data_IF_404153250847
#
_entry.id   IF_404153250847
#
_cell.length_a   1.000
_cell.length_b   1.000
_cell.length_c   1.000
_cell.angle_alpha   90.00
_cell.angle_beta   90.00
_cell.angle_gamma   90.00
#
_symmetry.space_group_name_H-M   'P 1'
#
loop_
_entity.id
_entity.type
_entity.pdbx_description
1 polymer ?
#
# COMPACT_ATOMS: atom_id res chain seq x y z
N UNK A 1 19.70 12.91 -9.92
CA UNK A 1 18.13 12.06 -10.04
C UNK A 1 19.74 10.87 -11.01
N UNK A 2 19.75 11.14 -11.93
CA UNK A 2 20.42 10.18 -12.68
C UNK A 2 21.70 9.57 -12.47
N UNK A 3 22.42 10.10 -11.21
CA UNK A 3 23.54 10.25 -10.75
C UNK A 3 23.12 9.44 -9.65
N UNK A 4 22.04 9.23 -8.90
CA UNK A 4 21.61 8.29 -8.21
C UNK A 4 21.27 6.58 -8.37
N UNK A 5 21.98 6.30 -7.60
CA UNK A 5 22.23 4.44 -7.48
C UNK A 5 20.07 4.36 -7.32
N UNK A 6 19.91 2.93 -8.22
CA UNK A 6 18.97 2.51 -8.34
C UNK A 6 17.53 3.70 -9.28
N UNK A 7 18.06 4.75 -9.63
CA UNK A 7 17.08 5.21 -10.32
C UNK A 7 17.01 4.68 -11.64
N UNK A 8 15.37 4.31 -12.02
CA UNK A 8 15.61 4.12 -13.66
C UNK A 8 15.32 5.00 -14.33
N UNK A 9 14.51 6.10 -13.73
CA UNK A 9 13.98 6.98 -14.85
C UNK A 9 12.35 7.37 -14.64
N UNK A 10 11.80 7.51 -15.45
CA UNK A 10 10.09 7.82 -15.44
C UNK A 10 9.46 6.52 -15.06
N UNK A 11 8.50 6.11 -14.95
CA UNK A 11 7.56 5.17 -15.10
C UNK A 11 6.28 5.20 -15.48
N UNK A 12 5.26 4.33 -15.83
CA UNK A 12 4.30 4.99 -16.50
C UNK A 12 3.21 3.88 -15.71
N UNK A 13 1.91 4.44 -15.61
CA UNK A 13 1.06 3.59 -14.90
C UNK A 13 0.94 2.18 -14.41
N UNK A 14 1.13 1.46 -15.87
CA UNK A 14 1.14 -0.02 -15.84
C UNK A 14 2.44 -0.53 -15.13
N UNK A 15 3.06 0.48 -14.92
CA UNK A 15 4.96 0.09 -14.04
C UNK A 15 4.63 -0.18 -12.41
N UNK A 16 3.36 0.73 -12.14
CA UNK A 16 3.29 0.62 -10.28
C UNK A 16 2.42 -0.87 -9.59
N UNK A 17 1.79 -1.45 -10.81
CA UNK A 17 1.29 -2.58 -10.32
C UNK A 17 1.93 -3.79 -10.62
N UNK A 18 2.62 -3.88 -11.54
CA UNK A 18 3.59 -4.94 -11.88
C UNK A 18 4.79 -5.55 -11.62
N UNK A 19 5.18 -4.71 -10.24
CA UNK A 19 6.42 -5.34 -9.44
C UNK A 19 7.96 -4.87 -10.39
N UNK A 20 7.68 -4.03 -11.45
CA UNK A 20 8.81 -3.47 -12.50
C UNK A 20 9.60 -2.98 -10.91
N UNK A 21 8.99 -2.23 -10.40
CA UNK A 21 9.67 -0.67 -9.43
C UNK A 21 9.58 -1.10 -7.99
N UNK A 22 10.58 -1.04 -7.06
CA UNK A 22 10.45 -0.90 -5.98
C UNK A 22 9.66 0.48 -5.23
N UNK A 23 10.15 1.55 -5.51
CA UNK A 23 9.98 2.73 -5.06
C UNK A 23 9.11 3.87 -6.21
N UNK A 24 8.35 4.41 -6.23
CA UNK A 24 7.63 5.59 -7.08
C UNK A 24 7.49 7.14 -6.32
N UNK A 25 8.63 8.18 -7.01
CA UNK A 25 8.31 9.38 -6.14
C UNK A 25 7.21 10.34 -6.87
N UNK A 26 6.27 10.69 -6.58
CA UNK A 26 5.65 11.92 -7.02
C UNK A 26 5.28 12.85 -5.95
N UNK A 27 4.94 14.23 -6.63
CA UNK A 27 4.30 15.12 -5.61
C UNK A 27 2.79 14.78 -4.81
N UNK A 28 3.11 15.48 -3.79
CA UNK A 28 1.94 14.91 -2.87
C UNK A 28 0.02 14.47 -3.70
N UNK A 29 -0.04 15.53 -4.37
CA UNK A 29 -1.31 15.90 -5.35
C UNK A 29 -1.47 14.64 -6.06
N UNK A 30 -0.24 14.96 -6.64
CA UNK A 30 -0.32 13.58 -8.00
C UNK A 30 -0.63 11.90 -7.35
N UNK A 31 -0.01 11.96 -6.09
CA UNK A 31 0.43 10.51 -5.40
C UNK A 31 -0.83 10.65 -4.41
N UNK A 32 -1.81 11.29 -4.48
CA UNK A 32 -2.94 11.12 -3.35
C UNK A 32 -4.62 11.11 -4.45
N UNK A 33 -4.37 11.54 -5.74
CA UNK A 33 -5.06 11.21 -6.82
C UNK A 33 -4.69 9.77 -7.07
N UNK A 34 -3.80 9.40 -7.35
CA UNK A 34 -3.39 8.18 -7.62
C UNK A 34 -3.61 7.35 -6.61
N UNK A 35 -3.28 7.24 -5.68
CA UNK A 35 -3.68 6.54 -4.45
C UNK A 35 -5.15 5.79 -4.21
N UNK A 36 -5.76 7.11 -4.27
CA UNK A 36 -7.42 7.05 -4.23
C UNK A 36 -7.88 6.41 -5.25
N UNK A 37 -7.31 6.49 -6.26
CA UNK A 37 -8.12 6.22 -7.83
C UNK A 37 -7.74 4.61 -7.54
N UNK A 38 -6.68 3.85 -7.21
CA UNK A 38 -6.51 2.55 -7.44
C UNK A 38 -6.94 1.74 -6.32
N UNK A 39 -7.16 2.80 -5.01
CA UNK A 39 -8.19 2.30 -3.72
C UNK A 39 -9.74 1.81 -4.58
N UNK A 40 -10.15 2.94 -5.63
CA UNK A 40 -11.16 2.88 -6.22
C UNK A 40 -11.78 1.78 -6.97
N UNK A 41 -10.43 2.27 -7.92
CA UNK A 41 -10.65 0.89 -8.88
C UNK A 41 -10.55 -0.82 -8.94
N UNK A 42 -10.19 -0.96 -7.38
CA UNK A 42 -9.87 -2.43 -6.89
C UNK A 42 -11.59 -2.44 -6.33
N UNK A 43 -12.21 -1.67 -5.55
CA UNK A 43 -12.89 -2.06 -5.10
C UNK A 43 -14.40 -2.25 -6.00
N UNK A 44 -14.72 -1.40 -6.67
CA UNK A 44 -15.38 -1.12 -7.75
C UNK A 44 -15.11 -3.05 -8.88
N UNK A 45 -13.67 -3.10 -9.20
CA UNK A 45 -13.74 -4.50 -9.53
C UNK A 45 -14.23 -5.69 -8.83
N UNK A 46 -14.13 -5.84 -7.41
CA UNK A 46 -14.20 -6.81 -6.64
C UNK A 46 -16.42 -6.49 -6.83
N UNK A 47 -16.85 -5.55 -6.53
CA UNK A 47 -18.19 -5.40 -6.90
C UNK A 47 -18.74 -5.70 -7.75
N UNK A 48 -18.37 -5.41 -8.88
CA UNK A 48 -18.42 -6.18 -9.75
C UNK A 48 -18.33 -8.01 -10.32
N UNK A 49 -17.34 -8.62 -9.69
CA UNK A 49 -17.19 -9.39 -9.64
C UNK A 49 -18.15 -9.97 -8.80
N UNK A 50 -18.59 -9.77 -7.10
CA UNK A 50 -19.31 -10.06 -6.87
C UNK A 50 -21.05 -10.41 -7.39
N UNK A 51 -21.04 -9.41 -8.07
CA UNK A 51 -22.51 -9.32 -8.52
C UNK A 51 -22.82 -10.39 -9.75
N UNK A 52 -21.57 -10.24 -10.40
CA UNK A 52 -21.67 -11.43 -11.61
C UNK A 52 -22.19 -12.86 -11.05
N UNK A 53 -20.76 -13.33 -9.82
CA UNK A 53 -21.05 -14.17 -9.18
C UNK A 53 -22.07 -14.53 -8.65
N UNK A 54 -23.01 -13.60 -8.02
CA UNK A 54 -24.57 -13.67 -7.43
C UNK A 54 -25.78 -14.02 -8.64
N UNK A 55 -25.20 -13.72 -9.62
CA UNK A 55 -26.28 -14.01 -10.85
C UNK A 55 -26.56 -15.31 -12.12
N UNK A 56 -25.00 -15.91 -11.14
CA UNK A 56 -25.05 -17.28 -11.77
C UNK A 56 -24.81 -18.67 -10.46
N UNK A 57 -25.57 -19.44 -11.14
CA UNK A 57 -26.45 -20.56 -10.03
C UNK A 57 -24.24 -21.49 -10.18
N UNK A 58 -23.74 -22.14 -11.65
CA UNK A 58 -22.41 -22.51 -10.88
C UNK A 58 -21.10 -21.60 -10.47
N UNK A 59 -21.48 -20.23 -10.91
CA UNK A 59 -20.65 -19.20 -10.57
C UNK A 59 -20.23 -18.94 -9.15
N UNK A 60 -21.58 -19.26 -8.32
CA UNK A 60 -22.03 -19.37 -7.08
C UNK A 60 -20.99 -20.65 -6.35
N UNK A 61 -21.48 -21.74 -7.04
CA UNK A 61 -20.92 -22.93 -6.08
C UNK A 61 -19.33 -22.90 -6.56
N UNK A 62 -18.45 -22.07 -7.64
CA UNK A 62 -16.96 -21.88 -7.75
C UNK A 62 -16.69 -21.17 -7.03
N UNK A 63 -17.59 -20.34 -6.37
CA UNK A 63 -17.16 -18.87 -5.64
C UNK A 63 -17.00 -19.55 -3.85
N UNK A 64 -17.93 -20.34 -3.93
CA UNK A 64 -17.53 -21.12 -2.45
C UNK A 64 -16.82 -21.90 -2.45
N UNK A 65 -15.85 -22.74 -3.31
CA UNK A 65 -14.89 -23.84 -3.45
C UNK A 65 -13.91 -22.57 -2.97
N UNK A 66 -13.28 -21.54 -3.57
CA UNK A 66 -12.70 -20.61 -3.53
C UNK A 66 -12.45 -19.44 -2.89
N UNK A 67 -13.87 -19.47 -1.94
CA UNK A 67 -13.45 -18.48 -0.59
C UNK A 67 -12.64 -18.50 0.13
N UNK A 68 -12.33 -19.44 0.86
CA UNK A 68 -11.00 -19.28 1.71
C UNK A 68 -9.55 -19.26 1.32
N UNK A 69 -9.69 -19.62 0.36
CA UNK A 69 -8.29 -19.84 -0.25
C UNK A 69 -7.88 -18.90 -0.92
N UNK A 70 -8.59 -18.35 -2.09
CA UNK A 70 -8.50 -17.50 -3.02
C UNK A 70 -9.17 -15.92 -2.41
N UNK A 71 -10.29 -16.14 -2.41
CA UNK A 71 -11.02 -14.72 -2.00
C UNK A 71 -10.49 -14.11 -0.63
N UNK A 72 -10.22 -15.19 0.22
CA UNK A 72 -9.72 -14.68 1.45
C UNK A 72 -8.51 -13.98 1.35
N UNK A 73 -7.39 -14.56 0.63
CA UNK A 73 -5.66 -14.21 0.29
C UNK A 73 -6.07 -12.84 -0.49
N UNK A 74 -7.08 -12.58 -1.46
CA UNK A 74 -7.10 -11.43 -2.17
C UNK A 74 -7.86 -10.47 -0.74
N UNK A 75 -8.59 -10.62 -0.48
CA UNK A 75 -9.33 -10.08 0.58
C UNK A 75 -8.18 -9.27 1.27
N UNK A 76 -7.35 -9.92 1.75
CA UNK A 76 -6.02 -9.82 3.25
C UNK A 76 -4.58 -8.96 2.14
N UNK A 77 -4.52 -8.98 0.94
CA UNK A 77 -3.83 -8.13 -0.09
C UNK A 77 -3.92 -6.61 -0.03
N UNK A 78 -5.66 -6.43 0.19
CA UNK A 78 -5.97 -5.40 -0.59
C UNK A 78 -6.60 -4.50 0.94
N UNK A 79 -6.61 -5.43 2.06
CA UNK A 79 -7.02 -5.13 3.35
C UNK A 79 -6.52 -3.99 3.54
N UNK A 80 -6.19 -2.39 3.79
CA UNK A 80 -5.92 -1.73 4.21
C UNK A 80 -5.27 -1.49 6.01
N UNK A 81 -6.42 -2.35 6.44
CA UNK A 81 -6.20 -2.61 8.32
C UNK A 81 -4.82 -3.51 7.84
N UNK A 82 -4.10 -3.84 6.95
CA UNK A 82 -3.18 -5.00 7.20
C UNK A 82 -1.51 -4.32 7.65
N UNK A 83 -1.84 -3.07 7.23
CA UNK A 83 -0.89 -1.91 7.12
C UNK A 83 -0.73 -0.86 8.24
N UNK A 84 -2.12 -0.70 8.46
CA UNK A 84 -2.43 0.15 9.19
C UNK A 84 -1.87 1.46 9.42
N UNK A 85 -1.26 1.96 8.93
CA UNK A 85 -1.08 3.38 8.70
C UNK A 85 0.49 3.80 7.82
N UNK A 86 0.48 4.93 7.32
CA UNK A 86 2.32 5.13 6.41
C UNK A 86 2.90 6.08 7.41
N UNK A 87 4.52 5.93 7.46
CA UNK A 87 5.26 6.66 8.18
C UNK A 87 5.52 8.16 7.68
N UNK A 88 5.19 8.94 8.68
CA UNK A 88 5.61 10.32 7.93
C UNK A 88 6.92 10.54 8.38
N UNK A 89 7.78 10.67 6.79
CA UNK A 89 9.01 10.77 7.00
C UNK A 89 9.53 12.46 6.83
N UNK A 90 10.71 12.62 7.43
CA UNK A 90 10.96 14.12 7.36
C UNK A 90 11.23 14.45 8.41
N UNK A 91 10.25 14.08 9.22
CA UNK A 91 10.41 14.24 10.91
C UNK A 91 12.03 13.83 11.61
N UNK A 92 11.82 14.61 12.85
CA UNK A 92 13.39 14.29 13.71
C UNK A 92 12.62 12.68 14.72
N UNK A 93 11.40 12.51 14.34
CA UNK A 93 11.10 11.19 15.47
C UNK A 93 9.65 10.30 14.78
N UNK A 94 9.53 9.52 15.03
CA UNK A 94 8.35 8.61 14.29
C UNK A 94 6.62 9.08 14.65
N UNK A 95 6.00 9.32 13.41
CA UNK A 95 4.80 9.61 13.29
C UNK A 95 4.50 8.27 12.29
N UNK A 96 3.20 7.69 12.48
CA UNK A 96 2.61 6.88 11.85
C UNK A 96 1.21 7.51 12.04
N UNK A 97 0.73 7.80 10.20
CA UNK A 97 -0.93 8.87 9.98
C UNK A 97 -1.80 7.36 9.44
N UNK A 98 -2.39 7.10 10.30
CA UNK A 98 -3.47 6.26 10.01
C UNK A 98 -5.16 6.81 9.38
N UNK A 99 -5.65 5.73 9.09
CA UNK A 99 -6.86 6.27 8.35
C UNK A 99 -7.63 6.64 9.42
N UNK A 100 -8.42 7.95 9.42
CA UNK A 100 -9.59 7.97 10.12
C UNK A 100 -10.83 7.09 10.47
N UNK A 101 -10.62 6.38 9.59
CA UNK A 101 -11.97 5.03 9.75
C UNK A 101 -11.12 4.08 10.23
N UNK A 102 -9.69 3.50 10.41
CA UNK A 102 -9.61 2.68 10.82
C UNK A 102 -9.80 1.93 12.06
N UNK A 103 -10.03 0.48 12.00
CA UNK A 103 -10.35 -0.17 13.09
C UNK A 103 -9.18 -0.72 14.06
N UNK A 104 -9.67 -0.87 14.98
CA UNK A 104 -8.90 -1.94 16.12
C UNK A 104 -7.54 -2.57 15.20
N UNK A 105 -8.06 -3.07 14.66
CA UNK A 105 -6.71 -4.07 14.10
C UNK A 105 -5.64 -3.32 13.04
N UNK A 106 -6.12 -1.88 12.20
CA UNK A 106 -5.27 -0.93 11.59
C UNK A 106 -4.60 -0.26 13.13
N UNK A 107 -4.73 -0.12 14.08
CA UNK A 107 -4.47 0.79 14.91
C UNK A 107 -3.19 -0.39 15.83
N UNK A 108 -3.65 -1.34 15.82
CA UNK A 108 -2.64 -2.40 16.26
C UNK A 108 -1.50 -2.49 15.17
N UNK A 109 -1.91 -2.90 14.26
CA UNK A 109 -0.56 -2.99 13.07
C UNK A 109 -0.01 -1.70 13.28
N UNK A 110 -0.53 -0.50 13.14
CA UNK A 110 0.27 0.57 13.07
C UNK A 110 1.14 0.85 14.39
N UNK A 111 1.23 0.79 15.26
CA UNK A 111 1.74 0.41 16.28
C UNK A 111 3.22 -0.60 16.18
N UNK A 112 2.82 -1.87 15.54
CA UNK A 112 3.59 -2.83 14.63
C UNK A 112 4.64 -1.96 13.84
N UNK A 113 4.21 -0.92 12.75
CA UNK A 113 5.22 -0.39 11.92
C UNK A 113 5.83 0.40 12.37
N UNK A 114 4.99 1.49 13.46
CA UNK A 114 5.89 2.11 14.71
C UNK A 114 7.40 1.53 15.16
N UNK A 115 6.88 0.85 15.78
CA UNK A 115 7.92 -0.25 16.97
C UNK A 115 8.99 -0.85 15.26
N UNK A 116 8.82 -1.12 14.06
CA UNK A 116 9.97 -1.77 12.96
C UNK A 116 10.50 -0.43 12.66
N UNK A 117 9.41 0.78 12.48
CA UNK A 117 10.54 2.24 12.14
C UNK A 117 11.83 2.59 13.10
N UNK A 118 11.28 2.36 14.07
CA UNK A 118 12.24 2.59 15.41
C UNK A 118 13.44 1.60 15.56
N UNK A 119 12.69 0.43 15.22
CA UNK A 119 13.82 -0.56 15.44
C UNK A 119 14.68 -0.75 14.14
N UNK A 120 14.49 -0.02 12.51
CA UNK A 120 15.52 0.16 11.37
C UNK A 120 16.01 0.93 11.53
N UNK A 121 16.02 2.16 12.54
CA UNK A 121 17.12 3.83 12.37
C UNK A 121 16.36 4.21 11.35
N UNK A 122 15.36 4.50 11.03
CA UNK A 122 15.42 4.94 9.46
C UNK A 122 15.67 6.69 9.67
N UNK A 123 15.40 7.30 10.79
CA UNK A 123 16.06 8.88 10.89
C UNK A 123 17.32 8.79 11.24
N UNK A 124 18.04 8.49 11.47
CA UNK A 124 19.54 8.40 11.49
C UNK A 124 20.26 7.96 10.48
N UNK A 125 19.52 7.04 9.52
CA UNK A 125 19.99 6.36 8.17
C UNK A 125 19.75 8.08 6.94
N UNK A 126 18.59 8.29 7.35
CA UNK A 126 17.94 9.06 6.50
C UNK A 126 18.99 10.62 6.88
N UNK A 127 19.36 10.95 8.08
CA UNK A 127 20.18 12.20 8.06
C UNK A 127 22.05 12.06 7.88
N UNK A 128 22.10 10.84 7.89
CA UNK A 128 23.44 10.58 7.76
C UNK A 128 23.57 10.20 6.17
N UNK A 129 22.47 10.05 5.49
CA UNK A 129 22.94 10.30 3.61
C UNK A 129 22.75 11.10 3.56
N UNK A 130 21.90 12.16 4.02
CA UNK A 130 21.52 13.95 3.47
C UNK A 130 22.63 14.23 3.78
N UNK A 131 23.73 14.62 5.24
CA UNK A 131 24.86 14.95 5.15
C UNK A 131 26.32 14.45 4.49
N UNK A 132 26.31 13.35 3.91
CA UNK A 132 27.01 12.72 3.54
C UNK A 132 26.88 13.16 1.53
N UNK A 133 25.29 14.13 1.36
CA UNK A 133 25.75 14.38 -0.48
C UNK A 133 25.15 16.14 -0.41
N UNK A 134 25.24 16.64 0.85
CA UNK A 134 25.25 17.77 1.34
C UNK A 134 26.39 18.74 0.93
#
# INVERSE_FOLDING_TARGET
>A
LKALDGFIGNVEGKDIFNGKVSVVVCDGFTGNILLKTAEGAVSTIFDLMKQYIRKSLPAKVGALMMKKKVFGNMKKQVDKDEYGGAPLLGLKGCAIISHGASSSKAIKNAVFQAISYVESDVNTTIETILEKNA
#
